data_IF_096708445113
#
_entry.id   IF_096708445113
#
_cell.length_a   1.000
_cell.length_b   1.000
_cell.length_c   1.000
_cell.angle_alpha   90.00
_cell.angle_beta   90.00
_cell.angle_gamma   90.00
#
_symmetry.space_group_name_H-M   'P 1'
#
loop_
_entity.id
_entity.type
_entity.pdbx_description
1 polymer ?
#
# COMPACT_ATOMS: atom_id res chain seq x y z
N UNK A 1 -10.42 -17.21 -1.81
CA UNK A 1 -11.48 -16.22 -2.55
C UNK A 1 -10.83 -15.16 -2.22
N UNK A 2 -11.66 -13.79 -2.62
CA UNK A 2 -11.23 -12.61 -2.81
C UNK A 2 -10.21 -11.95 -1.69
N UNK A 3 -11.12 -12.43 -0.36
CA UNK A 3 -10.15 -12.03 0.35
C UNK A 3 -9.76 -12.94 1.67
N UNK A 4 -9.35 -13.55 0.32
CA UNK A 4 -7.53 -14.64 1.09
C UNK A 4 -7.97 -16.09 2.11
N UNK A 5 -9.51 -15.79 2.57
CA UNK A 5 -9.87 -16.95 3.13
C UNK A 5 -10.15 -18.03 2.43
N UNK A 6 -9.85 -19.12 3.62
CA UNK A 6 -9.89 -20.83 3.04
C UNK A 6 -8.60 -20.88 2.37
N UNK A 7 -7.87 -20.58 2.20
CA UNK A 7 -6.42 -20.32 1.70
C UNK A 7 -5.49 -21.43 2.34
N UNK A 8 -5.58 -21.48 3.26
CA UNK A 8 -4.91 -22.78 4.45
C UNK A 8 -5.92 -23.78 4.40
N UNK A 9 -6.02 -25.29 4.42
CA UNK A 9 -6.93 -26.02 4.78
C UNK A 9 -6.99 -26.25 6.20
N UNK A 10 -7.75 -26.07 6.89
CA UNK A 10 -8.11 -26.00 8.25
C UNK A 10 -9.30 -25.18 9.28
N UNK A 11 -10.10 -24.25 8.38
CA UNK A 11 -11.47 -23.79 9.19
C UNK A 11 -11.99 -22.67 8.64
N UNK A 12 -12.80 -23.10 7.49
CA UNK A 12 -13.72 -22.20 7.00
C UNK A 12 -14.07 -20.95 7.16
N UNK A 13 -14.09 -21.04 8.51
CA UNK A 13 -15.37 -19.93 9.40
C UNK A 13 -14.53 -19.20 10.19
N UNK A 14 -12.90 -19.41 10.11
CA UNK A 14 -12.40 -18.27 11.11
C UNK A 14 -11.98 -17.22 10.35
N UNK A 15 -12.66 -16.29 11.10
CA UNK A 15 -12.36 -14.87 11.18
C UNK A 15 -11.00 -14.44 11.57
N UNK A 16 -9.71 -15.79 11.82
CA UNK A 16 -8.46 -15.86 12.15
C UNK A 16 -7.76 -16.45 10.64
N UNK A 17 -8.15 -16.61 9.90
CA UNK A 17 -7.36 -17.24 8.44
C UNK A 17 -6.03 -16.81 8.64
N UNK A 18 -4.92 -16.89 8.32
CA UNK A 18 -3.44 -16.85 7.68
C UNK A 18 -3.99 -16.10 6.45
N UNK A 19 -2.98 -14.63 6.11
CA UNK A 19 -3.09 -14.31 5.07
C UNK A 19 -4.05 -13.76 4.57
N UNK A 20 -5.78 -14.07 4.94
CA UNK A 20 -7.07 -13.02 4.39
C UNK A 20 -6.82 -11.69 4.75
N UNK A 21 -7.38 -10.54 4.08
CA UNK A 21 -7.87 -9.57 4.42
C UNK A 21 -8.36 -9.07 5.90
N UNK A 22 -7.84 -7.92 6.17
CA UNK A 22 -7.62 -7.56 7.72
C UNK A 22 -7.03 -8.85 9.17
N UNK A 23 -5.88 -9.50 8.11
CA UNK A 23 -4.99 -10.19 9.47
C UNK A 23 -4.37 -9.49 9.97
N UNK A 24 -4.07 -9.83 11.17
CA UNK A 24 -2.87 -9.25 11.67
C UNK A 24 -1.44 -9.73 11.55
N UNK A 25 -0.53 -8.35 11.47
CA UNK A 25 0.40 -9.16 10.91
C UNK A 25 1.47 -10.40 11.98
N UNK A 26 2.24 -10.70 10.98
CA UNK A 26 3.34 -12.19 11.79
C UNK A 26 4.45 -11.26 12.57
N UNK A 27 5.06 -12.05 13.48
CA UNK A 27 6.28 -11.01 13.90
C UNK A 27 7.38 -12.18 13.90
N UNK A 28 8.32 -11.95 13.23
CA UNK A 28 9.37 -12.83 13.04
C UNK A 28 10.46 -12.46 14.68
N UNK A 29 10.16 -11.42 15.50
CA UNK A 29 10.77 -11.29 16.37
C UNK A 29 9.98 -10.45 17.65
N UNK A 30 9.96 -10.74 18.72
CA UNK A 30 9.22 -9.76 19.71
C UNK A 30 8.77 -8.33 19.45
N UNK A 31 7.75 -7.66 19.65
CA UNK A 31 7.51 -6.15 19.50
C UNK A 31 9.03 -5.65 20.34
N UNK A 32 9.21 -4.18 19.76
CA UNK A 32 10.52 -3.42 20.44
C UNK A 32 9.83 -2.12 20.51
N UNK A 33 9.33 -1.79 21.98
CA UNK A 33 8.91 -0.35 22.53
C UNK A 33 9.64 -0.25 23.60
N UNK A 34 9.73 1.23 23.37
CA UNK A 34 10.67 1.83 24.53
C UNK A 34 10.21 1.57 26.07
N UNK A 35 10.54 1.36 27.02
CA UNK A 35 9.84 1.41 28.23
C UNK A 35 8.54 -0.08 28.49
N UNK A 36 8.11 -0.67 27.43
CA UNK A 36 7.09 -1.19 26.88
C UNK A 36 6.11 -0.57 26.62
N UNK A 37 6.12 1.08 26.22
CA UNK A 37 4.90 1.60 26.16
C UNK A 37 4.97 1.98 24.79
N UNK A 38 3.69 1.67 23.91
CA UNK A 38 3.80 1.72 22.53
C UNK A 38 3.10 2.91 21.54
N UNK A 39 2.88 3.85 22.42
CA UNK A 39 2.00 5.33 22.48
C UNK A 39 2.66 6.47 21.38
N UNK A 40 2.15 7.82 21.75
CA UNK A 40 2.88 9.28 20.69
C UNK A 40 4.29 9.10 22.16
N UNK A 41 5.12 9.64 20.77
CA UNK A 41 6.29 9.81 21.55
C UNK A 41 7.30 8.16 21.59
N UNK A 42 6.93 7.45 21.14
CA UNK A 42 7.65 6.26 21.26
C UNK A 42 8.94 6.69 19.88
N UNK A 43 9.42 7.30 19.38
CA UNK A 43 9.96 7.72 18.49
C UNK A 43 11.23 8.07 19.58
N UNK A 44 10.80 9.49 19.74
CA UNK A 44 12.15 10.19 21.67
C UNK A 44 12.34 8.94 22.87
N UNK A 45 12.08 7.91 22.72
CA UNK A 45 12.14 7.57 24.32
C UNK A 45 12.97 6.60 23.59
N UNK A 46 13.77 6.43 22.19
CA UNK A 46 14.81 5.48 22.32
C UNK A 46 15.99 6.57 22.30
N UNK A 47 16.91 6.40 22.75
CA UNK A 47 18.49 7.10 22.79
C UNK A 47 19.23 6.76 21.35
N UNK A 48 18.41 7.45 20.29
CA UNK A 48 18.91 7.03 18.81
C UNK A 48 18.63 8.15 18.16
N UNK A 49 19.56 8.44 16.78
CA UNK A 49 19.37 9.85 15.97
C UNK A 49 17.70 9.62 15.61
N UNK A 50 17.14 10.89 14.99
CA UNK A 50 16.35 11.03 14.66
C UNK A 50 16.40 10.67 13.36
N UNK A 51 15.19 10.05 12.25
CA UNK A 51 15.25 9.48 11.14
C UNK A 51 15.61 9.57 9.86
N UNK A 52 15.67 11.38 10.20
CA UNK A 52 16.01 12.41 8.93
C UNK A 52 17.94 12.56 9.27
N UNK A 53 18.00 12.45 10.26
CA UNK A 53 19.48 12.97 10.58
C UNK A 53 20.40 11.36 9.92
N UNK A 54 19.84 9.99 10.41
CA UNK A 54 19.96 8.92 9.10
C UNK A 54 19.92 9.31 8.31
N UNK A 55 18.98 9.36 7.37
CA UNK A 55 18.70 9.43 6.39
C UNK A 55 19.24 10.51 5.51
N UNK A 56 19.92 11.69 6.18
CA UNK A 56 20.91 12.43 5.63
C UNK A 56 22.83 11.84 5.73
N UNK A 57 22.72 11.30 6.72
CA UNK A 57 24.30 10.71 6.39
C UNK A 57 24.36 9.08 5.51
N UNK A 58 23.66 8.15 5.74
CA UNK A 58 23.61 7.34 4.78
C UNK A 58 22.81 7.04 3.43
N UNK A 59 21.46 7.92 3.19
CA UNK A 59 20.75 7.98 2.04
C UNK A 59 21.39 8.96 1.32
N UNK A 60 22.18 10.22 1.50
CA UNK A 60 22.66 11.14 0.57
C UNK A 60 23.18 10.57 -0.34
N UNK A 61 23.33 10.95 -1.51
CA UNK A 61 23.52 10.52 -3.27
C UNK A 61 23.78 11.62 -4.10
N UNK A 62 24.67 12.51 -3.89
CA UNK A 62 25.10 13.65 -4.90
C UNK A 62 25.48 13.10 -6.61
N UNK A 63 25.34 12.23 -6.62
CA UNK A 63 25.62 11.33 -7.77
C UNK A 63 24.82 9.97 -8.42
N UNK A 64 24.26 10.00 -9.45
CA UNK A 64 23.73 8.59 -10.03
C UNK A 64 24.95 7.75 -10.08
N UNK A 65 24.39 6.66 -9.27
CA UNK A 65 25.10 5.00 -8.97
C UNK A 65 24.32 4.21 -9.52
N UNK A 66 25.01 3.78 -10.76
CA UNK A 66 24.01 3.14 -11.87
C UNK A 66 24.41 1.64 -11.20
N UNK A 67 23.40 0.44 -11.06
CA UNK A 67 23.21 -0.39 -10.71
C UNK A 67 23.99 -1.87 -11.53
N UNK A 68 25.29 -2.16 -10.98
CA UNK A 68 26.14 -3.32 -11.51
C UNK A 68 25.25 -4.65 -12.26
N UNK A 69 24.23 -4.59 -11.66
CA UNK A 69 23.60 -6.16 -11.99
C UNK A 69 22.34 -6.20 -13.06
N UNK A 70 22.83 -5.17 -14.36
CA UNK A 70 22.37 -5.08 -15.51
C UNK A 70 20.86 -5.56 -15.04
N UNK A 71 20.20 -5.17 -14.13
CA UNK A 71 18.62 -5.01 -13.95
C UNK A 71 17.95 -3.66 -14.46
N UNK A 72 16.99 -3.90 -14.80
CA UNK A 72 16.46 -2.43 -15.57
C UNK A 72 15.28 -1.86 -14.08
N UNK A 73 14.79 -0.16 -14.70
CA UNK A 73 14.18 0.15 -13.89
C UNK A 73 12.54 -0.20 -13.26
N UNK A 74 12.43 -1.54 -14.63
CA UNK A 74 11.06 -2.12 -14.81
C UNK A 74 11.00 -3.29 -13.35
N UNK A 75 12.36 -3.34 -12.92
CA UNK A 75 12.42 -4.13 -11.77
C UNK A 75 12.26 -4.05 -10.39
N UNK A 76 12.22 -2.30 -10.21
CA UNK A 76 12.02 -1.59 -8.83
C UNK A 76 10.53 -1.99 -8.75
N UNK A 77 9.66 -1.13 -10.36
CA UNK A 77 8.72 -0.88 -10.23
C UNK A 77 7.55 -2.02 -9.68
N UNK A 78 8.05 -3.21 -10.48
CA UNK A 78 7.58 -4.23 -10.49
C UNK A 78 7.78 -5.18 -8.77
N UNK A 79 8.51 -4.38 -8.21
CA UNK A 79 8.40 -5.00 -6.68
C UNK A 79 7.71 -4.04 -6.04
N UNK A 80 7.26 -2.69 -6.67
CA UNK A 80 6.28 -1.93 -5.84
C UNK A 80 4.85 -2.53 -6.03
N UNK A 81 4.68 -3.09 -7.36
CA UNK A 81 3.45 -3.62 -7.47
C UNK A 81 3.06 -5.05 -6.84
N UNK A 82 4.12 -5.53 -7.10
CA UNK A 82 3.95 -7.14 -6.10
C UNK A 82 3.65 -6.16 -4.54
N UNK A 83 4.44 -5.54 -3.68
CA UNK A 83 4.33 -5.08 -2.57
C UNK A 83 2.57 -4.65 -2.26
N UNK A 84 2.21 -4.14 -3.67
CA UNK A 84 0.93 -3.89 -3.23
C UNK A 84 -0.06 -4.74 -3.45
N UNK A 85 0.30 -5.92 -3.85
CA UNK A 85 -0.30 -7.02 -3.44
C UNK A 85 -0.14 -8.26 -2.40
N UNK A 86 0.68 -7.60 -1.53
CA UNK A 86 1.15 -8.81 -0.04
C UNK A 86 0.73 -7.69 0.85
N UNK A 87 0.89 -6.71 0.83
CA UNK A 87 0.55 -5.46 1.92
C UNK A 87 0.32 -4.41 1.99
N UNK A 88 -0.26 -3.68 3.60
CA UNK A 88 -0.94 -2.44 3.08
C UNK A 88 -1.49 -2.49 4.75
N UNK A 89 -0.84 -1.33 5.39
CA UNK A 89 -1.58 -0.68 6.79
C UNK A 89 -1.87 0.55 6.87
N UNK A 90 -3.42 0.43 7.89
CA UNK A 90 -4.14 1.88 7.33
C UNK A 90 -2.90 2.57 8.36
N UNK A 91 -3.25 3.96 7.63
CA UNK A 91 -2.71 4.97 8.30
C UNK A 91 -4.09 5.69 9.24
N UNK A 92 -3.35 6.57 10.16
CA UNK A 92 -4.49 7.13 10.97
C UNK A 92 -4.25 8.77 10.39
N UNK A 93 -4.80 8.99 9.38
CA UNK A 93 -4.38 10.48 8.87
C UNK A 93 -5.01 11.62 9.52
N UNK A 94 -6.00 11.51 10.01
CA UNK A 94 -7.19 12.62 10.73
C UNK A 94 -7.69 12.04 12.20
N UNK A 95 -7.13 10.88 12.72
CA UNK A 95 -7.75 10.49 13.90
C UNK A 95 -6.65 9.45 14.72
N UNK A 96 -5.63 9.32 14.05
CA UNK A 96 -4.13 8.57 14.19
C UNK A 96 -3.43 9.51 15.39
N UNK A 97 -2.50 8.50 15.60
CA UNK A 97 -1.39 8.89 17.03
C UNK A 97 -0.33 9.79 15.81
N UNK A 98 0.13 11.08 16.18
CA UNK A 98 1.29 11.62 15.26
C UNK A 98 2.53 11.44 16.03
N UNK A 99 3.82 11.25 15.69
CA UNK A 99 4.60 10.72 15.82
C UNK A 99 5.77 11.71 15.08
N UNK A 100 5.62 13.03 14.79
CA UNK A 100 6.45 13.78 14.12
C UNK A 100 8.30 13.81 14.17
N UNK A 101 8.95 13.19 12.98
CA UNK A 101 10.10 13.14 12.48
C UNK A 101 10.90 14.63 12.99
N UNK A 102 11.62 14.66 13.95
CA UNK A 102 12.53 15.71 14.28
C UNK A 102 13.30 15.82 13.04
N UNK A 103 13.60 17.47 12.40
CA UNK A 103 14.76 17.60 11.57
C UNK A 103 16.11 18.03 12.63
N UNK A 104 16.90 17.78 11.77
CA UNK A 104 17.95 18.53 12.75
C UNK A 104 18.65 19.65 12.39
N UNK A 105 19.39 20.58 13.48
CA UNK A 105 19.38 22.01 12.95
C UNK A 105 20.33 22.09 11.77
N UNK A 106 20.51 23.06 10.81
CA UNK A 106 21.12 22.98 9.48
C UNK A 106 20.58 21.93 8.24
N UNK A 107 19.76 21.31 8.38
CA UNK A 107 19.19 20.34 7.58
C UNK A 107 19.16 21.28 6.03
N UNK A 108 20.03 20.47 5.07
CA UNK A 108 20.15 20.97 3.59
C UNK A 108 18.90 21.27 2.30
N UNK A 109 17.59 20.56 2.89
CA UNK A 109 16.49 20.56 2.87
C UNK A 109 15.33 21.17 3.22
N UNK A 110 15.03 20.97 4.22
CA UNK A 110 14.12 21.35 5.58
C UNK A 110 14.28 22.48 6.04
N UNK A 111 13.05 23.51 6.21
CA UNK A 111 13.49 24.43 7.14
C UNK A 111 13.10 24.56 8.10
N UNK A 112 11.92 23.68 8.69
CA UNK A 112 11.12 23.22 9.56
C UNK A 112 11.91 22.66 10.53
N UNK A 113 11.41 22.58 12.04
CA UNK A 113 11.68 21.73 12.80
C UNK A 113 11.51 20.08 12.89
N UNK A 114 10.20 19.85 12.31
CA UNK A 114 9.40 18.68 12.19
C UNK A 114 9.11 18.28 10.76
N UNK A 115 8.93 16.97 10.69
CA UNK A 115 8.29 16.26 9.73
C UNK A 115 6.62 15.72 9.76
N UNK A 116 5.86 16.18 9.45
CA UNK A 116 5.07 15.24 9.81
C UNK A 116 4.73 13.54 9.42
N UNK A 117 4.24 12.70 10.57
CA UNK A 117 4.52 11.82 10.59
C UNK A 117 3.51 11.07 11.48
N UNK A 118 2.68 10.06 10.63
CA UNK A 118 1.29 9.68 11.46
C UNK A 118 1.38 8.08 11.38
N UNK A 119 0.97 7.83 12.77
CA UNK A 119 1.17 6.56 13.34
C UNK A 119 0.41 5.36 12.42
N UNK A 120 0.87 4.25 11.82
CA UNK A 120 -0.41 3.13 11.79
C UNK A 120 -1.46 2.92 12.77
N UNK A 121 -2.74 2.68 12.06
CA UNK A 121 -3.94 2.36 13.43
C UNK A 121 -2.97 1.48 13.40
N UNK A 122 -3.11 1.14 14.95
CA UNK A 122 -3.18 -0.64 15.62
C UNK A 122 -4.32 -1.66 15.56
N UNK A 123 -4.06 -2.39 15.82
CA UNK A 123 -5.27 -3.92 15.45
C UNK A 123 -5.61 -3.85 16.98
N UNK A 124 -7.44 -3.67 16.72
CA UNK A 124 -8.01 -3.64 17.97
C UNK A 124 -8.37 -5.09 18.87
N UNK A 125 -7.17 -5.58 19.29
CA UNK A 125 -7.05 -6.95 19.95
C UNK A 125 -6.58 -7.00 21.26
N UNK A 126 -6.98 -7.92 22.03
CA UNK A 126 -5.99 -8.11 23.24
C UNK A 126 -4.59 -8.72 23.06
N UNK A 127 -3.46 -7.65 22.85
CA UNK A 127 -2.26 -8.21 23.20
C UNK A 127 -1.62 -7.77 24.22
N UNK A 128 -0.48 -7.76 24.78
CA UNK A 128 0.43 -7.38 25.37
C UNK A 128 1.57 -6.89 24.43
N UNK A 129 1.52 -6.35 23.07
CA UNK A 129 2.07 -5.27 22.39
C UNK A 129 1.07 -4.74 21.06
N UNK A 130 1.50 -3.57 20.76
CA UNK A 130 0.42 -2.95 19.38
C UNK A 130 1.11 -4.14 18.45
N UNK A 131 -0.07 -4.47 17.35
CA UNK A 131 0.11 -5.29 16.62
C UNK A 131 -0.95 -4.22 15.23
N UNK A 132 -0.53 -4.54 14.40
CA UNK A 132 -1.29 -3.93 13.08
C UNK A 132 -1.40 -5.07 12.16
N UNK A 133 -2.60 -4.50 11.30
CA UNK A 133 -3.71 -5.18 10.28
C UNK A 133 -3.19 -5.25 9.12
N UNK A 134 -2.95 -6.52 8.25
CA UNK A 134 -2.72 -6.12 7.26
C UNK A 134 -4.12 -5.56 6.38
N UNK A 135 -4.15 -4.98 5.40
CA UNK A 135 -5.50 -4.27 5.29
C UNK A 135 -5.98 -4.93 3.71
N UNK A 136 -5.05 -5.48 3.14
CA UNK A 136 -5.40 -6.07 1.87
C UNK A 136 -4.57 -7.88 2.39
N UNK A 137 -4.83 -8.76 1.19
CA UNK A 137 -4.54 -9.90 1.22
C UNK A 137 -2.60 -9.93 1.15
N UNK A 138 -2.07 -11.26 2.02
CA UNK A 138 -0.94 -11.55 1.96
C UNK A 138 -0.26 -12.74 1.03
N UNK A 139 -1.23 -12.98 0.14
CA UNK A 139 -0.79 -13.24 -0.86
C UNK A 139 -0.96 -13.02 -2.02
N UNK A 140 0.46 -13.58 -2.80
CA UNK A 140 0.50 -13.31 -4.53
C UNK A 140 -0.63 -13.82 -5.61
N UNK A 141 -2.14 -12.78 -5.25
CA UNK A 141 -3.31 -13.00 -6.01
C UNK A 141 -3.56 -12.38 -6.75
N UNK A 142 -3.13 -11.34 -7.10
CA UNK A 142 -3.58 -9.71 -8.14
C UNK A 142 -4.69 -9.07 -7.46
N UNK A 143 -4.70 -9.24 -6.51
CA UNK A 143 -5.74 -8.39 -5.46
C UNK A 143 -5.18 -6.78 -5.89
N UNK A 144 -4.10 -6.79 -6.09
CA UNK A 144 -3.74 -5.34 -6.84
C UNK A 144 -4.30 -5.02 -7.68
N UNK A 145 -5.54 -5.90 -8.70
CA UNK A 145 -5.71 -6.00 -9.87
C UNK A 145 -7.13 -5.97 -9.25
N UNK A 146 -7.44 -7.30 -8.59
CA UNK A 146 -8.71 -7.22 -8.41
C UNK A 146 -9.99 -6.82 -6.87
N UNK A 147 -8.41 -6.32 -6.25
CA UNK A 147 -9.07 -6.11 -4.84
C UNK A 147 -9.45 -6.78 -3.68
N UNK A 148 -9.24 -6.90 -2.51
CA UNK A 148 -9.42 -7.65 -1.54
C UNK A 148 -10.75 -7.65 -0.55
N UNK A 149 -11.42 -7.67 -1.46
CA UNK A 149 -12.68 -7.58 -0.98
C UNK A 149 -13.64 -7.29 -2.06
N UNK A 150 -14.67 -8.90 -1.38
CA UNK A 150 -15.96 -9.06 -2.58
C UNK A 150 -16.38 -7.98 -3.17
N UNK A 151 -16.64 -6.88 -2.48
CA UNK A 151 -17.09 -5.57 -2.76
C UNK A 151 -16.33 -4.90 -3.83
N UNK A 152 -15.38 -4.47 -3.65
CA UNK A 152 -14.11 -4.13 -4.66
C UNK A 152 -13.97 -4.43 -5.72
N UNK A 153 -13.96 -5.59 -5.70
CA UNK A 153 -13.89 -6.65 -7.17
C UNK A 153 -15.33 -6.57 -7.54
N UNK A 154 -16.53 -6.67 -6.91
CA UNK A 154 -18.03 -6.38 -7.60
C UNK A 154 -17.79 -4.92 -8.27
N UNK A 155 -17.33 -4.04 -7.83
CA UNK A 155 -17.72 -2.58 -8.35
C UNK A 155 -16.47 -2.41 -9.40
N UNK A 156 -15.45 -3.36 -9.83
CA UNK A 156 -14.31 -2.98 -10.79
C UNK A 156 -14.55 -4.60 -12.17
N UNK A 157 -15.91 -4.88 -11.48
CA UNK A 157 -16.01 -5.84 -12.53
C UNK A 157 -17.13 -5.43 -13.43
N UNK A 158 -17.26 -5.45 -14.57
CA UNK A 158 -17.97 -4.99 -15.54
C UNK A 158 -19.71 -5.93 -15.90
N UNK A 159 -19.38 -7.23 -15.63
CA UNK A 159 -20.26 -8.53 -15.43
C UNK A 159 -20.79 -7.70 -16.72
N UNK A 160 -20.03 -8.17 -17.96
CA UNK A 160 -20.30 -8.35 -19.35
C UNK A 160 -19.11 -9.25 -19.66
N UNK A 161 -19.20 -10.43 -20.20
CA UNK A 161 -18.25 -10.92 -21.14
C UNK A 161 -17.27 -11.13 -20.15
N UNK A 162 -16.86 -11.60 -19.17
CA UNK A 162 -16.48 -11.53 -17.71
C UNK A 162 -15.21 -10.63 -17.78
N UNK A 163 -15.21 -9.36 -18.68
CA UNK A 163 -14.53 -8.04 -18.53
C UNK A 163 -14.38 -7.33 -17.05
N UNK A 164 -12.99 -6.99 -16.92
CA UNK A 164 -13.55 -5.73 -15.84
C UNK A 164 -13.60 -4.67 -15.97
N UNK A 165 -14.18 -3.47 -15.60
CA UNK A 165 -14.72 -1.78 -16.11
C UNK A 165 -13.24 -1.40 -16.63
N UNK A 166 -13.40 -0.81 -17.82
CA UNK A 166 -11.95 -0.49 -18.46
C UNK A 166 -12.74 1.63 -19.40
N UNK A 167 -11.77 1.56 -20.01
CA UNK A 167 -12.13 2.95 -20.40
C UNK A 167 -11.58 2.06 -21.57
N UNK A 168 -11.78 2.86 -22.77
CA UNK A 168 -11.76 2.29 -24.36
C UNK A 168 -10.57 4.11 -24.47
N UNK A 169 -9.83 3.68 -25.13
CA UNK A 169 -9.21 4.84 -25.37
C UNK A 169 -8.65 4.39 -26.75
N UNK A 170 -8.43 5.50 -28.14
CA UNK A 170 -8.07 4.21 -28.79
C UNK A 170 -7.74 3.36 -29.53
N UNK A 171 -9.15 2.66 -29.30
CA UNK A 171 -9.06 1.14 -29.44
C UNK A 171 -8.48 0.32 -28.39
N UNK A 172 -7.93 0.91 -27.33
CA UNK A 172 -7.12 0.56 -26.15
C UNK A 172 -7.81 0.61 -24.57
N UNK A 173 -7.69 -0.80 -24.04
CA UNK A 173 -8.05 -0.55 -22.35
C UNK A 173 -7.83 -0.02 -21.54
N UNK A 174 -7.98 1.41 -20.74
CA UNK A 174 -7.04 1.61 -19.57
C UNK A 174 -7.92 1.60 -18.44
N UNK A 175 -7.08 1.72 -17.24
CA UNK A 175 -7.94 2.03 -15.84
C UNK A 175 -9.30 3.02 -16.08
N UNK A 176 -10.40 2.78 -15.59
CA UNK A 176 -11.46 3.46 -15.73
C UNK A 176 -10.80 4.30 -14.27
N UNK A 177 -11.76 5.68 -14.71
CA UNK A 177 -11.12 7.10 -13.46
C UNK A 177 -12.16 6.50 -12.68
N UNK A 178 -11.90 7.11 -11.28
CA UNK A 178 -12.58 6.35 -9.58
C UNK A 178 -13.87 7.09 -10.13
N UNK A 179 -14.15 8.63 -11.04
CA UNK A 179 -15.29 8.70 -10.85
C UNK A 179 -16.55 7.76 -11.71
N UNK A 180 -16.20 7.49 -12.71
CA UNK A 180 -16.40 6.27 -13.46
C UNK A 180 -17.07 5.38 -12.75
N UNK A 181 -17.03 4.91 -11.07
CA UNK A 181 -17.53 3.71 -10.57
C UNK A 181 -17.07 4.22 -9.00
N UNK A 182 -18.80 3.89 -8.70
CA UNK A 182 -19.50 4.36 -7.76
C UNK A 182 -18.71 3.80 -6.12
N UNK A 183 -18.61 4.27 -4.86
CA UNK A 183 -18.03 3.85 -3.78
C UNK A 183 -16.98 3.19 -4.02
N UNK A 184 -15.69 3.55 -5.10
CA UNK A 184 -14.35 3.20 -5.18
C UNK A 184 -13.65 4.68 -4.77
N UNK A 185 -13.06 4.12 -3.45
CA UNK A 185 -11.77 5.23 -3.43
C UNK A 185 -10.56 4.90 -3.84
N UNK A 186 -9.82 6.02 -4.09
CA UNK A 186 -8.51 5.95 -4.21
C UNK A 186 -7.47 6.72 -2.91
N UNK A 187 -6.12 6.35 -2.57
CA UNK A 187 -5.40 6.59 -2.03
C UNK A 187 -4.57 7.93 -3.15
N UNK A 188 -3.80 8.76 -2.23
CA UNK A 188 -3.33 9.34 -2.78
C UNK A 188 -3.20 10.24 -3.86
N UNK A 189 -5.02 10.88 -3.29
CA UNK A 189 -5.61 11.95 -4.45
C UNK A 189 -5.15 12.92 -4.83
N UNK A 190 -4.56 13.91 -5.64
CA UNK A 190 -3.77 14.62 -5.70
C UNK A 190 -4.57 15.90 -5.13
N UNK A 191 -3.66 16.89 -4.17
CA UNK A 191 -4.16 18.04 -3.83
C UNK A 191 -5.08 18.98 -5.24
N UNK A 192 -4.47 18.53 -6.28
CA UNK A 192 -5.14 19.27 -7.43
C UNK A 192 -6.36 18.71 -7.70
N UNK A 193 -7.36 19.65 -7.45
CA UNK A 193 -8.82 19.33 -8.30
C UNK A 193 -9.53 18.87 -9.66
N UNK A 194 -8.15 19.02 -10.42
CA UNK A 194 -8.29 18.49 -11.63
C UNK A 194 -7.49 16.94 -12.20
N UNK A 195 -6.77 16.33 -11.16
CA UNK A 195 -6.77 15.23 -11.60
C UNK A 195 -7.56 13.94 -10.80
N UNK A 196 -8.25 13.29 -12.02
CA UNK A 196 -8.74 11.87 -11.79
C UNK A 196 -8.01 11.39 -11.58
N UNK A 197 -7.96 10.10 -10.34
CA UNK A 197 -7.42 9.33 -10.35
C UNK A 197 -8.00 7.85 -10.61
N UNK A 198 -7.23 6.80 -11.21
CA UNK A 198 -7.59 5.49 -11.28
C UNK A 198 -7.82 4.86 -11.29
N UNK A 199 -9.29 3.82 -11.42
CA UNK A 199 -9.68 2.96 -10.81
C UNK A 199 -9.04 1.49 -10.46
N UNK A 200 -8.22 0.74 -9.34
CA UNK A 200 -7.71 -0.07 -9.57
C UNK A 200 -8.04 -1.67 -8.81
N UNK A 201 -7.73 -2.61 -8.11
CA UNK A 201 -7.73 -3.04 -7.19
C UNK A 201 -7.02 -2.98 -5.62
N UNK A 202 -5.97 -2.51 -5.83
CA UNK A 202 -5.10 -1.06 -4.84
C UNK A 202 -5.38 -0.10 -4.92
N UNK A 203 -5.80 0.24 -3.52
CA UNK A 203 -5.54 2.08 -3.68
C UNK A 203 -4.66 2.96 -3.62
N UNK A 204 -3.18 2.29 -3.92
CA UNK A 204 -1.99 3.24 -4.46
C UNK A 204 -1.74 2.87 -5.41
N UNK A 205 -2.89 2.26 -6.55
CA UNK A 205 -2.62 2.63 -8.00
C UNK A 205 -1.81 3.68 -8.78
N UNK A 206 -2.47 4.98 -7.95
CA UNK A 206 -1.99 6.23 -8.37
C UNK A 206 -1.17 7.48 -8.11
N UNK A 207 0.41 6.75 -6.72
CA UNK A 207 1.65 6.95 -6.35
C UNK A 207 2.46 7.56 -7.76
N UNK A 208 2.49 6.91 -8.64
CA UNK A 208 3.74 7.19 -9.72
C UNK A 208 3.04 6.68 -11.11
N UNK A 209 2.68 7.46 -12.48
CA UNK A 209 2.47 7.22 -13.54
C UNK A 209 3.04 5.78 -13.48
N UNK A 210 4.52 5.23 -13.57
CA UNK A 210 4.63 3.97 -13.77
C UNK A 210 4.03 2.74 -13.19
N UNK A 211 3.81 3.04 -11.83
CA UNK A 211 3.00 2.40 -11.05
C UNK A 211 1.15 1.92 -11.83
N UNK A 212 1.22 2.70 -12.11
CA UNK A 212 -0.43 3.00 -12.97
C UNK A 212 -0.42 2.08 -14.42
N UNK A 213 0.88 2.10 -14.88
CA UNK A 213 1.28 1.33 -16.01
C UNK A 213 1.29 0.13 -16.07
N UNK A 214 1.46 -0.40 -14.48
CA UNK A 214 1.98 -1.94 -14.37
C UNK A 214 0.29 -2.56 -13.99
N UNK A 215 -0.65 -1.44 -13.05
CA UNK A 215 -1.58 -1.99 -13.16
C UNK A 215 -2.58 -1.86 -14.50
N UNK A 216 -2.50 -0.98 -15.25
CA UNK A 216 -3.31 -1.09 -16.93
C UNK A 216 -2.78 -2.28 -17.59
N UNK A 217 -1.32 -2.74 -17.70
CA UNK A 217 -0.45 -3.87 -17.89
C UNK A 217 -1.67 -5.45 -17.85
N UNK A 218 -1.65 -5.02 -16.56
CA UNK A 218 -2.57 -6.29 -15.83
C UNK A 218 -3.66 -6.33 -15.98
N UNK A 219 -5.09 -5.52 -15.98
CA UNK A 219 -5.77 -4.96 -16.10
C UNK A 219 -6.07 -5.78 -17.93
N UNK A 220 -5.01 -5.34 -18.95
CA UNK A 220 -5.59 -5.13 -20.36
C UNK A 220 -5.39 -6.79 -20.62
N UNK A 221 -4.03 -7.63 -19.52
CA UNK A 221 -4.56 -8.86 -19.60
C UNK A 221 -5.33 -9.51 -19.22
N UNK A 222 -6.00 -9.79 -18.17
CA UNK A 222 -7.02 -9.99 -17.96
C UNK A 222 -8.26 -9.60 -18.72
N UNK A 223 -8.67 -8.30 -19.16
CA UNK A 223 -9.25 -8.08 -20.15
C UNK A 223 -9.13 -8.88 -21.63
N UNK A 224 -8.08 -8.87 -22.40
CA UNK A 224 -7.60 -9.84 -23.05
C UNK A 224 -8.09 -11.06 -23.30
N UNK A 225 -7.27 -12.09 -22.16
CA UNK A 225 -8.03 -13.36 -21.64
C UNK A 225 -9.40 -13.51 -21.32
N UNK A 226 -10.14 -12.28 -21.11
CA UNK A 226 -11.50 -12.72 -20.97
C UNK A 226 -12.28 -12.94 -22.15
N UNK A 227 -11.56 -12.85 -23.43
CA UNK A 227 -12.78 -12.86 -24.65
C UNK A 227 -11.59 -13.57 -25.79
N UNK A 228 -11.08 -14.27 -24.99
CA UNK A 228 -9.94 -15.47 -25.71
C UNK A 228 -11.32 -16.79 -25.67
#
# INVERSE_FOLDING_TARGET
TIEGTCHTGGMPEHKNGKGRVYAVQGRNASASYPGGHSGTGALEQFDRPSPRYISNHLCDQPNSIPTTKGVSAHTIYLGQFIDHDITLVSEGADEGERDDIEIPEGDPQFSERHMEFHRSIPADIPSSSRTYRNTITSWLDLSSVYGSTEDRLRRLRSFKNGLMKHREVNGVHNLPLQSEIEFVRMANNPHFQTQRPYAAGDIRANEHPVLAAFHTIWLRNHNRLAVL
#
